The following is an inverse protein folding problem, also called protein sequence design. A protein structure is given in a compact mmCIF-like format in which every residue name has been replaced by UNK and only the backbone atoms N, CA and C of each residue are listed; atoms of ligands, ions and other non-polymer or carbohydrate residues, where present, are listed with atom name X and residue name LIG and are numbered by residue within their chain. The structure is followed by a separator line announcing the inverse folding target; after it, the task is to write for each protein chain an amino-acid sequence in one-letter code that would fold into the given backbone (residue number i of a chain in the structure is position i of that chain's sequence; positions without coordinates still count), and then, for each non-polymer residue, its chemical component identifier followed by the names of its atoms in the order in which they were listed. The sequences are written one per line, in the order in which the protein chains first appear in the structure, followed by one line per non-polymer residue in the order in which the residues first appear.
data_IF_041714454052
#
_entry.id   IF_041714454052
#
_cell.length_a   1.000
_cell.length_b   1.000
_cell.length_c   1.000
_cell.angle_alpha   90.00
_cell.angle_beta   90.00
_cell.angle_gamma   90.00
#
_symmetry.space_group_name_H-M   'P 1'
#
loop_
_entity.id
_entity.type
_entity.pdbx_description
1 polymer ?
#
# COMPACT_ATOMS: atom_id res chain seq x y z
N UNK A 1 -2.50 -10.09 16.89
CA UNK A 1 -2.53 -9.34 15.71
C UNK A 1 -1.73 -8.00 15.58
N UNK A 2 -1.88 -6.98 16.28
CA UNK A 2 -1.20 -5.83 16.01
C UNK A 2 -0.03 -5.31 16.43
N UNK A 3 0.75 -6.30 17.35
CA UNK A 3 2.12 -6.71 17.92
C UNK A 3 2.98 -7.44 16.80
N UNK A 4 2.27 -8.68 16.20
CA UNK A 4 3.00 -9.26 15.08
C UNK A 4 2.82 -8.34 13.54
N UNK A 5 1.97 -7.76 13.49
CA UNK A 5 1.97 -6.43 12.18
C UNK A 5 3.11 -5.75 12.48
N UNK A 6 3.30 -5.33 13.72
CA UNK A 6 4.38 -3.62 14.26
C UNK A 6 5.73 -4.62 14.10
N UNK A 7 5.97 -5.77 14.38
CA UNK A 7 6.75 -6.76 14.00
C UNK A 7 7.63 -7.14 12.78
N UNK A 8 6.58 -7.43 12.09
CA UNK A 8 6.64 -7.44 10.76
C UNK A 8 7.32 -6.48 9.99
N UNK A 9 6.36 -4.95 10.05
CA UNK A 9 6.60 -3.98 9.34
C UNK A 9 8.31 -4.13 9.54
N UNK A 10 8.58 -4.09 11.37
CA UNK A 10 10.49 -3.71 11.88
C UNK A 10 11.00 -4.47 11.08
N UNK A 11 10.47 -5.84 10.90
CA UNK A 11 11.15 -6.94 10.32
C UNK A 11 11.77 -6.33 8.81
N UNK A 12 10.53 -6.34 7.80
CA UNK A 12 10.68 -6.47 6.55
C UNK A 12 11.20 -5.15 5.44
N UNK A 13 10.23 -3.91 6.57
CA UNK A 13 10.55 -2.77 6.31
C UNK A 13 10.77 -1.46 7.34
N UNK A 14 11.92 -1.86 8.00
CA UNK A 14 12.22 -0.78 9.48
C UNK A 14 12.00 0.34 8.63
N UNK A 15 12.55 1.02 7.82
CA UNK A 15 12.93 1.88 7.39
C UNK A 15 11.11 3.18 7.21
N UNK A 16 10.14 2.18 6.70
CA UNK A 16 8.92 2.44 6.59
C UNK A 16 8.37 3.41 7.49
N UNK A 17 8.78 2.39 9.00
CA UNK A 17 7.58 2.50 10.20
C UNK A 17 6.51 3.26 10.82
N UNK A 18 6.01 2.65 9.61
CA UNK A 18 4.38 2.87 10.23
C UNK A 18 3.76 2.69 11.73
N UNK A 19 2.62 3.96 11.77
CA UNK A 19 1.66 3.76 12.61
C UNK A 19 0.74 2.99 12.15
N UNK A 20 0.32 2.20 13.09
CA UNK A 20 -1.08 1.08 12.55
C UNK A 20 -1.90 0.24 13.55
N UNK A 21 -3.43 0.54 13.19
CA UNK A 21 -4.19 0.89 14.09
C UNK A 21 -5.42 0.14 13.81
N UNK A 22 -6.37 -0.25 14.38
CA UNK A 22 -7.56 -0.60 14.09
C UNK A 22 -8.56 0.58 13.36
N UNK A 23 -9.25 0.42 12.31
CA UNK A 23 -10.81 1.77 12.30
C UNK A 23 -11.32 2.09 13.65
N UNK A 24 -11.17 2.96 13.60
CA UNK A 24 -11.57 3.60 15.22
C UNK A 24 -13.03 3.96 14.51
N UNK A 25 -14.20 3.46 14.95
CA UNK A 25 -15.68 3.76 14.98
C UNK A 25 -16.02 5.20 14.77
N UNK A 26 -15.07 6.15 15.13
CA UNK A 26 -15.43 7.89 14.81
C UNK A 26 -15.40 8.27 13.48
N UNK A 27 -14.50 7.45 12.51
CA UNK A 27 -13.99 7.50 11.23
C UNK A 27 -14.70 6.70 10.22
N UNK A 28 -15.12 7.52 9.02
CA UNK A 28 -16.01 7.15 8.14
C UNK A 28 -15.14 5.49 7.15
N UNK A 29 -15.67 4.33 7.46
CA UNK A 29 -15.00 3.45 6.54
C UNK A 29 -15.52 3.54 5.28
N UNK A 30 -13.77 3.44 4.92
CA UNK A 30 -14.41 3.56 2.66
C UNK A 30 -14.56 2.39 3.21
N UNK A 31 -15.93 1.93 1.78
CA UNK A 31 -16.73 1.22 1.01
C UNK A 31 -15.62 0.03 0.67
N UNK A 32 -15.70 -0.98 0.91
CA UNK A 32 -14.98 -2.47 0.18
C UNK A 32 -13.63 -2.18 0.38
N UNK A 33 -13.30 -1.94 1.83
CA UNK A 33 -11.75 -1.73 1.66
C UNK A 33 -11.68 -2.27 3.17
N UNK A 34 -10.65 -3.14 3.27
CA UNK A 34 -10.45 -4.12 4.87
C UNK A 34 -9.24 -3.60 5.40
N UNK A 35 -8.34 -2.58 4.30
CA UNK A 35 -7.42 -2.04 5.07
C UNK A 35 -6.71 -1.02 3.96
N UNK A 36 -6.15 0.33 4.72
CA UNK A 36 -5.61 1.30 3.99
C UNK A 36 -4.32 2.53 4.59
N UNK A 37 -3.30 2.73 3.37
CA UNK A 37 -2.56 3.60 3.98
C UNK A 37 -2.80 4.66 3.65
N UNK A 38 -2.64 5.81 4.72
CA UNK A 38 -2.14 7.20 5.04
C UNK A 38 -1.02 7.88 4.70
N UNK A 39 -0.60 8.00 3.70
CA UNK A 39 0.92 8.38 3.45
C UNK A 39 1.30 9.83 4.45
N UNK A 40 0.10 10.79 4.34
CA UNK A 40 0.06 12.19 5.03
C UNK A 40 -1.08 11.84 5.86
N UNK A 41 -0.80 12.03 7.44
CA UNK A 41 -1.91 11.86 8.66
C UNK A 41 -2.96 13.00 8.36
N UNK A 42 -4.29 14.02 9.00
CA UNK A 42 -4.76 14.70 9.15
C UNK A 42 -4.63 14.75 10.74
N UNK A 43 -4.76 16.71 10.21
CA UNK A 43 -5.03 17.01 12.28
C UNK A 43 -6.07 15.99 12.88
N UNK A 44 -6.82 15.37 12.67
CA UNK A 44 -7.88 14.76 13.07
C UNK A 44 -7.44 13.23 13.58
N UNK A 45 -6.60 12.62 12.63
CA UNK A 45 -6.28 11.01 12.53
C UNK A 45 -4.74 11.83 13.80
N UNK A 46 -4.10 12.80 13.56
CA UNK A 46 -3.10 13.16 14.58
C UNK A 46 -3.55 13.23 16.12
N UNK A 47 -4.76 14.02 16.04
CA UNK A 47 -5.35 14.52 17.44
C UNK A 47 -5.78 13.02 18.23
N UNK A 48 -6.59 12.17 17.40
CA UNK A 48 -6.93 10.67 17.73
C UNK A 48 -5.89 9.86 18.09
N UNK A 49 -4.78 10.07 17.77
CA UNK A 49 -4.13 8.99 17.91
C UNK A 49 -2.98 9.55 19.00
N UNK A 50 -2.92 10.95 19.59
CA UNK A 50 -2.40 11.43 20.41
C UNK A 50 -3.37 10.94 21.35
N UNK A 51 -4.71 11.27 21.51
CA UNK A 51 -5.28 11.11 22.64
C UNK A 51 -5.80 9.30 23.23
N UNK A 52 -5.50 8.73 21.82
CA UNK A 52 -5.23 7.23 22.06
C UNK A 52 -3.74 6.69 23.46
N UNK A 53 -2.94 7.58 23.19
CA UNK A 53 -0.92 7.25 23.02
C UNK A 53 -0.70 6.56 22.45
N UNK A 54 -0.98 6.53 21.34
CA UNK A 54 -0.72 5.61 19.98
C UNK A 54 0.13 6.55 19.08
N UNK A 55 0.33 7.75 19.12
CA UNK A 55 0.81 8.64 18.32
C UNK A 55 2.45 8.64 19.37
N UNK A 56 3.42 8.44 18.22
CA UNK A 56 4.70 8.60 18.45
C UNK A 56 5.17 10.02 17.90
N UNK A 57 5.19 9.81 16.10
CA UNK A 57 5.85 11.02 15.59
C UNK A 57 5.30 10.92 14.54
N UNK A 58 5.25 12.34 13.08
CA UNK A 58 4.93 11.88 12.26
C UNK A 58 5.40 11.20 11.09
N UNK A 59 5.16 9.93 10.88
CA UNK A 59 5.17 8.84 10.04
C UNK A 59 3.66 8.39 9.33
N UNK A 60 3.69 7.29 7.85
CA UNK A 60 2.63 7.02 7.54
C UNK A 60 1.79 6.48 8.54
N UNK A 61 0.45 6.33 8.39
CA UNK A 61 -0.65 5.50 9.02
C UNK A 61 -0.87 4.45 7.95
N UNK A 62 -0.95 2.72 8.64
CA UNK A 62 -1.68 2.01 8.33
C UNK A 62 -3.10 1.68 9.02
N UNK A 63 -3.87 1.99 8.60
CA UNK A 63 -5.96 1.33 9.25
C UNK A 63 -6.26 -0.17 8.74
N UNK A 64 -6.45 -0.95 9.78
CA UNK A 64 -7.07 -2.17 9.57
C UNK A 64 -8.15 -2.27 9.87
N UNK A 65 -9.07 -2.29 8.64
CA UNK A 65 -10.85 -2.24 8.93
C UNK A 65 -11.25 -3.58 9.92
N UNK A 66 -10.95 -4.73 9.23
CA UNK A 66 -10.96 -6.01 10.27
C UNK A 66 -9.58 -6.42 11.10
N UNK A 67 -9.68 -6.40 12.41
CA UNK A 67 -8.09 -6.53 12.29
C UNK A 67 -8.15 -7.72 13.32
N UNK A 68 -9.42 -8.77 13.01
CA UNK A 68 -9.21 -9.90 14.03
C UNK A 68 -9.01 -11.16 13.36
N UNK A 69 -9.17 -10.74 11.88
CA UNK A 69 -8.65 -12.53 11.16
C UNK A 69 -6.76 -12.16 11.14
N UNK A 70 -6.23 -13.57 11.88
CA UNK A 70 -4.78 -13.70 12.21
C UNK A 70 -4.82 -15.15 10.72
N UNK A 71 -5.63 -14.94 9.28
CA UNK A 71 -5.18 -15.37 8.42
C UNK A 71 -3.99 -14.71 7.52
N UNK A 72 -3.68 -15.80 6.33
CA UNK A 72 -2.60 -15.34 5.17
C UNK A 72 -3.47 -14.14 4.63
N UNK A 73 -4.42 -14.03 4.33
CA UNK A 73 -4.97 -13.03 3.60
C UNK A 73 -4.75 -11.97 4.54
N UNK A 74 -5.43 -11.59 5.67
CA UNK A 74 -5.04 -10.71 6.49
C UNK A 74 -3.63 -9.76 6.65
N UNK A 75 -2.40 -10.77 6.37
CA UNK A 75 -1.10 -10.39 6.29
C UNK A 75 -0.51 -10.03 5.07
N UNK A 76 -0.86 -10.26 3.93
CA UNK A 76 -1.38 -10.67 2.14
C UNK A 76 -2.01 -8.66 2.17
N UNK A 77 -2.82 -8.42 2.82
CA UNK A 77 -3.42 -7.33 2.78
C UNK A 77 -2.14 -6.39 3.42
N UNK A 78 -1.73 -6.09 4.77
CA UNK A 78 -1.84 -5.36 5.63
C UNK A 78 -0.01 -4.65 4.65
N UNK A 79 1.01 -6.47 3.83
CA UNK A 79 1.75 -6.18 3.20
C UNK A 79 1.46 -5.11 1.65
N UNK A 80 0.28 -5.27 1.28
CA UNK A 80 -0.38 -4.95 0.13
C UNK A 80 -0.44 -2.88 0.63
N UNK A 81 -0.92 -3.04 2.10
CA UNK A 81 -0.74 -1.01 2.75
C UNK A 81 0.42 -0.51 2.67
N UNK A 82 1.49 -1.77 2.87
CA UNK A 82 2.79 -1.16 3.80
C UNK A 82 3.25 -0.88 2.03
N UNK A 83 3.14 -1.62 1.07
CA UNK A 83 3.76 -1.18 -0.33
C UNK A 83 3.35 -0.06 -0.97
N UNK A 84 2.36 0.77 -0.29
CA UNK A 84 1.83 2.06 -0.35
C UNK A 84 2.71 3.02 -0.03
N UNK A 85 3.55 2.71 0.98
CA UNK A 85 4.63 3.81 1.80
C UNK A 85 6.34 3.60 0.63
N UNK A 86 6.33 4.95 0.16
CA UNK A 86 7.53 4.69 -1.08
C UNK A 86 9.18 4.34 -0.16
N UNK A 87 10.12 4.34 -0.63
CA UNK A 87 11.11 3.78 -0.05
C UNK A 87 12.01 5.04 0.10
N UNK A 88 11.42 6.31 -0.20
CA UNK A 88 12.54 7.79 -0.21
C UNK A 88 11.56 8.68 0.50
N UNK A 89 10.60 8.21 1.37
CA UNK A 89 9.67 9.19 1.86
C UNK A 89 10.35 10.09 3.15
N UNK A 90 10.34 11.35 2.34
CA UNK A 90 10.71 12.26 2.96
C UNK A 90 9.92 12.57 4.24
N UNK A 91 10.01 12.43 5.72
CA UNK A 91 9.41 12.69 6.71
C UNK A 91 8.67 14.33 6.43
N UNK A 92 7.46 14.09 5.99
CA UNK A 92 6.73 15.68 6.04
C UNK A 92 7.16 16.36 7.45
N UNK A 93 7.85 17.87 6.96
CA UNK A 93 7.97 19.01 7.93
C UNK A 93 6.49 19.02 8.86
N UNK A 94 6.64 19.17 9.58
CA UNK A 94 5.29 19.65 10.52
C UNK A 94 4.84 20.78 10.56
N UNK A 95 4.20 20.46 9.21
CA UNK A 95 3.29 22.13 9.41
C UNK A 95 2.36 22.56 9.95
N UNK A 96 1.71 23.45 10.64
CA UNK A 96 1.28 23.95 11.75
C UNK A 96 -0.35 23.60 11.22
N UNK A 97 -1.20 23.11 11.52
CA UNK A 97 -2.32 22.68 10.74
C UNK A 97 -3.17 24.08 11.31
N UNK A 98 -3.77 24.59 10.44
CA UNK A 98 -4.60 25.77 10.46
C UNK A 98 -6.04 25.17 10.34
N UNK A 99 -6.82 25.74 10.75
CA UNK A 99 -8.40 25.51 11.10
C UNK A 99 -9.01 25.17 9.37
N UNK A 100 -8.54 26.11 8.39
CA UNK A 100 -9.03 25.91 7.25
C UNK A 100 -8.22 24.51 6.72
N UNK A 101 -7.21 24.38 6.85
CA UNK A 101 -6.56 22.74 6.66
C UNK A 101 -6.95 21.84 6.59
N UNK A 102 -7.69 21.82 8.61
CA UNK A 102 -7.85 21.08 9.14
C UNK A 102 -9.28 20.71 8.26
N UNK A 103 -10.39 22.14 8.04
CA UNK A 103 -11.70 21.49 7.62
C UNK A 103 -11.75 21.05 5.90
N UNK A 104 -10.30 20.90 5.04
CA UNK A 104 -10.22 20.81 3.85
C UNK A 104 -9.59 19.38 4.20
N UNK A 105 -9.40 18.55 4.58
CA UNK A 105 -8.77 17.76 5.04
C UNK A 105 -9.91 16.35 5.55
N UNK A 106 -10.56 17.20 6.50
CA UNK A 106 -11.59 16.22 7.18
C UNK A 106 -13.39 16.30 5.86
N UNK A 107 -13.38 17.13 5.13
CA UNK A 107 -14.09 16.94 4.15
C UNK A 107 -13.82 15.73 2.81
N UNK A 108 -12.38 15.99 2.48
CA UNK A 108 -11.62 15.12 1.63
C UNK A 108 -11.81 13.81 1.70
N UNK A 109 -11.14 13.12 3.49
CA UNK A 109 -11.73 12.31 3.85
C UNK A 109 -12.64 11.62 4.18
N UNK A 110 -14.22 12.59 4.56
CA UNK A 110 -15.50 12.30 4.85
C UNK A 110 -15.88 11.62 2.70
N UNK A 111 -15.50 12.66 2.29
CA UNK A 111 -15.72 12.65 0.67
C UNK A 111 -15.34 10.97 0.12
N UNK A 112 -13.45 10.84 0.30
CA UNK A 112 -13.19 9.49 -0.45
C UNK A 112 -13.69 8.22 0.08
N UNK A 113 -13.90 8.63 1.42
CA UNK A 113 -15.03 6.85 2.43
C UNK A 113 -16.53 6.77 1.68
N UNK A 114 -16.95 8.14 1.28
CA UNK A 114 -18.50 7.97 1.08
C UNK A 114 -18.71 7.91 -0.46
N UNK A 115 -17.91 8.48 -1.19
CA UNK A 115 -17.95 8.50 -2.40
C UNK A 115 -17.51 7.35 -3.47
N UNK A 116 -18.55 6.40 -4.30
CA UNK A 116 -18.18 5.25 -5.50
C UNK A 116 -16.94 6.15 -6.25
N UNK A 117 -15.60 5.32 -6.22
CA UNK A 117 -14.57 5.68 -6.92
C UNK A 117 -15.18 5.58 -8.46
N UNK A 118 -16.11 6.52 -9.06
CA UNK A 118 -15.92 6.93 -10.43
C UNK A 118 -14.94 7.92 -10.85
N UNK A 119 -13.95 7.09 -11.49
CA UNK A 119 -12.97 7.65 -12.11
C UNK A 119 -12.56 7.43 -13.57
N UNK A 120 -11.90 8.21 -14.10
CA UNK A 120 -11.62 8.12 -15.60
C UNK A 120 -10.25 7.64 -15.31
N UNK A 121 -9.74 7.02 -14.36
CA UNK A 121 -8.36 6.44 -14.02
C UNK A 121 -8.41 5.03 -14.23
N UNK A 122 -7.68 4.76 -14.52
CA UNK A 122 -7.19 3.19 -15.10
C UNK A 122 -7.49 2.34 -13.60
N UNK A 123 -8.09 1.16 -13.66
CA UNK A 123 -8.17 0.79 -12.56
C UNK A 123 -7.26 -0.05 -11.43
N UNK A 124 -6.09 0.34 -11.68
CA UNK A 124 -4.82 -0.05 -11.01
C UNK A 124 -4.05 1.49 -10.52
N UNK A 125 -5.13 2.64 -10.68
CA UNK A 125 -4.39 4.01 -9.99
C UNK A 125 -4.58 3.86 -8.52
N UNK A 126 -2.64 4.20 -8.58
CA UNK A 126 -2.13 3.58 -7.03
C UNK A 126 -1.59 2.08 -6.91
N UNK A 127 -1.97 1.34 -8.12
CA UNK A 127 -0.97 0.24 -7.88
C UNK A 127 0.26 0.08 -9.31
N UNK A 128 0.71 1.18 -9.34
CA UNK A 128 1.52 0.98 -10.54
C UNK A 128 2.90 0.34 -10.49
N UNK A 129 3.93 0.52 -11.45
CA UNK A 129 4.78 -0.75 -11.48
C UNK A 129 5.91 -0.87 -9.83
N UNK A 130 5.89 0.94 -9.63
CA UNK A 130 7.18 0.83 -8.72
C UNK A 130 6.14 -0.33 -6.94
N UNK A 131 4.98 0.63 -6.90
CA UNK A 131 3.87 -0.41 -6.13
C UNK A 131 4.08 -2.41 -6.41
N UNK A 132 3.67 -2.33 -7.08
CA UNK A 132 3.66 -4.02 -7.36
C UNK A 132 5.25 -4.86 -7.16
N UNK A 133 6.46 -4.00 -8.05
CA UNK A 133 7.48 -4.33 -7.81
C UNK A 133 7.97 -4.26 -6.01
N UNK A 134 7.65 -3.23 -5.19
CA UNK A 134 7.77 -3.41 -3.47
C UNK A 134 7.37 -4.52 -3.06
N UNK A 135 6.12 -4.07 -3.13
CA UNK A 135 5.12 -5.40 -2.49
C UNK A 135 5.55 -6.94 -2.84
N UNK A 136 6.38 -7.02 -3.98
CA UNK A 136 7.16 -8.12 -4.36
C UNK A 136 8.43 -8.70 -3.37
N UNK A 137 9.31 -7.29 -3.44
CA UNK A 137 10.13 -7.14 -2.14
C UNK A 137 9.94 -7.79 -0.86
N UNK A 138 9.00 -6.96 -0.14
CA UNK A 138 8.15 -6.71 0.99
C UNK A 138 7.63 -8.47 1.54
N UNK A 139 6.90 -9.10 0.00
CA UNK A 139 6.23 -10.55 0.16
C UNK A 139 7.56 -11.85 0.63
N UNK A 140 8.82 -11.13 -0.20
CA UNK A 140 9.89 -12.25 -0.26
C UNK A 140 10.49 -12.01 1.29
N UNK A 141 10.80 -11.04 1.76
CA UNK A 141 11.18 -10.32 3.15
C UNK A 141 10.51 -11.01 4.19
N UNK A 142 9.08 -11.23 3.94
CA UNK A 142 8.14 -11.64 4.54
C UNK A 142 8.18 -13.19 4.76
N UNK A 143 8.67 -13.78 3.62
CA UNK A 143 8.67 -15.65 3.32
C UNK A 143 9.95 -15.65 4.02
N UNK A 144 10.67 -15.25 4.00
CA UNK A 144 12.01 -15.57 3.85
C UNK A 144 12.28 -15.39 6.09
N UNK A 145 11.62 -14.80 6.55
CA UNK A 145 11.23 -14.69 7.73
C UNK A 145 10.58 -15.94 8.45
N UNK A 146 9.88 -16.61 7.34
CA UNK A 146 8.81 -17.76 7.65
C UNK A 146 7.39 -17.19 8.40
N UNK A 147 6.98 -16.33 7.41
CA UNK A 147 5.64 -15.84 7.94
C UNK A 147 5.21 -16.75 6.51
N UNK A 148 3.84 -17.47 7.29
CA UNK A 148 3.30 -18.24 5.20
C UNK A 148 2.49 -17.22 4.93
N UNK A 149 2.92 -17.33 3.91
CA UNK A 149 1.75 -16.01 2.62
C UNK A 149 2.27 -16.59 1.49
N UNK A 150 1.50 -16.81 0.00
CA UNK A 150 1.58 -17.03 -1.25
C UNK A 150 1.35 -15.38 -2.13
N UNK A 151 2.70 -15.31 -2.75
CA UNK A 151 1.82 -13.64 -3.45
C UNK A 151 0.51 -13.55 -4.21
N UNK A 152 -0.36 -14.59 -3.87
CA UNK A 152 -1.89 -14.67 -4.74
C UNK A 152 -2.36 -13.50 -3.04
N UNK A 153 -2.44 -13.80 -1.64
CA UNK A 153 -2.43 -13.41 -0.67
C UNK A 153 -2.53 -11.72 -0.59
N UNK A 154 -1.56 -10.99 -1.66
CA UNK A 154 -1.31 -10.15 -1.21
C UNK A 154 -1.99 -8.55 -2.19
N UNK A 155 -3.16 -9.32 -3.15
CA UNK A 155 -4.06 -8.37 -3.58
C UNK A 155 -3.41 -7.57 -4.75
N UNK A 156 -1.95 -6.99 -5.11
CA UNK A 156 -1.19 -6.44 -5.61
C UNK A 156 -1.34 -6.05 -6.99
N UNK A 157 -2.45 -7.11 -7.51
CA UNK A 157 -2.24 -7.61 -9.22
C UNK A 157 -3.68 -8.20 -10.09
N UNK A 158 -4.03 -8.61 -10.81
CA UNK A 158 -5.39 -9.38 -11.72
C UNK A 158 -6.02 -8.80 -11.92
N UNK A 159 -7.44 -9.64 -12.21
CA UNK A 159 -8.58 -9.09 -12.81
C UNK A 159 -9.33 -8.05 -12.26
N UNK A 160 -9.56 -7.50 -10.76
CA UNK A 160 -9.89 -6.45 -10.40
C UNK A 160 -9.40 -5.43 -10.62
N UNK A 161 -8.18 -5.08 -10.78
CA UNK A 161 -6.89 -4.24 -11.64
C UNK A 161 -6.87 -4.21 -12.81
N UNK A 162 -7.48 -4.85 -13.99
CA UNK A 162 -7.35 -5.32 -15.54
C UNK A 162 -5.90 -5.25 -15.55
N UNK A 163 -5.16 -5.94 -14.52
CA UNK A 163 -3.69 -6.75 -15.06
C UNK A 163 -3.44 -7.98 -15.01
N UNK A 164 -2.60 -8.52 -15.20
CA UNK A 164 -2.36 -9.84 -15.14
C UNK A 164 -1.70 -10.30 -13.97
N UNK A 165 -1.75 -11.48 -13.79
CA UNK A 165 -1.98 -11.74 -11.59
C UNK A 165 -0.61 -11.37 -10.98
N UNK A 166 -1.18 -11.78 -9.55
CA UNK A 166 0.72 -11.10 -9.45
C UNK A 166 1.58 -12.08 -9.05
N UNK A 167 1.38 -13.62 -9.58
CA UNK A 167 2.47 -14.60 -9.41
C UNK A 167 2.72 -14.25 -10.88
N UNK A 168 2.46 -13.83 -12.24
CA UNK A 168 2.71 -13.72 -13.22
C UNK A 168 3.96 -12.41 -12.93
N UNK A 169 3.33 -12.04 -12.11
CA UNK A 169 4.68 -10.47 -11.69
C UNK A 169 5.76 -10.91 -10.81
N UNK A 170 5.14 -12.03 -10.47
CA UNK A 170 6.54 -12.60 -9.26
C UNK A 170 7.25 -14.02 -9.83
N UNK A 171 6.69 -14.13 -11.03
CA UNK A 171 7.79 -14.57 -12.18
C UNK A 171 8.56 -13.45 -12.80
N UNK A 172 8.05 -12.65 -13.78
CA UNK A 172 8.80 -11.90 -14.56
C UNK A 172 9.64 -10.92 -13.83
N UNK A 173 9.79 -10.68 -12.37
CA UNK A 173 10.36 -10.18 -11.19
C UNK A 173 11.84 -10.67 -11.05
N UNK A 174 12.09 -12.13 -11.57
CA UNK A 174 13.13 -12.98 -11.35
C UNK A 174 13.63 -13.07 -10.07
N UNK A 175 14.83 -13.34 -10.25
CA UNK A 175 15.73 -13.17 -8.77
C UNK A 175 16.08 -12.13 -8.29
N UNK A 176 15.57 -11.06 -8.71
CA UNK A 176 15.80 -9.48 -8.46
C UNK A 176 15.53 -9.23 -6.86
N UNK A 177 14.48 -9.85 -5.81
CA UNK A 177 14.47 -9.89 -4.57
C UNK A 177 15.23 -10.88 -3.62
N UNK A 178 15.98 -11.94 -4.11
CA UNK A 178 16.96 -12.42 -3.63
C UNK A 178 18.66 -11.33 -3.76
N UNK A 179 18.71 -11.15 -4.97
CA UNK A 179 20.11 -10.11 -4.90
C UNK A 179 20.16 -9.24 -4.26
N UNK A 180 18.46 -8.72 -3.90
CA UNK A 180 18.56 -7.22 -3.60
C UNK A 180 18.26 -7.32 -1.48
N UNK A 181 18.32 -8.38 -1.47
CA UNK A 181 18.00 -8.63 -0.14
C UNK A 181 18.21 -7.88 1.29
N UNK A 182 19.73 -7.06 0.89
CA UNK A 182 20.27 -6.68 1.92
C UNK A 182 20.09 -4.97 1.72
N UNK A 183 19.17 -4.52 0.45
CA UNK A 183 19.30 -3.02 -0.05
C UNK A 183 18.08 -2.74 0.57
N UNK A 184 18.08 -1.59 1.10
CA UNK A 184 16.78 -0.47 1.10
C UNK A 184 15.89 -0.80 -0.01
N UNK A 185 14.15 -0.18 -0.06
CA UNK A 185 13.76 0.08 -0.78
C UNK A 185 13.57 0.93 -1.61
N UNK A 186 14.08 2.29 -0.93
CA UNK A 186 15.02 3.26 -1.74
C UNK A 186 15.83 3.12 -2.78
N UNK A 187 16.55 2.05 -2.07
CA UNK A 187 18.09 1.56 -2.98
C UNK A 187 17.37 1.20 -4.67
N UNK A 188 16.90 0.35 -3.92
CA UNK A 188 15.90 -0.56 -5.03
C UNK A 188 15.16 -0.27 -6.11
N UNK A 189 14.55 0.85 -5.98
CA UNK A 189 13.80 1.76 -6.28
C UNK A 189 14.24 2.84 -7.47
N UNK A 190 15.86 2.97 -6.61
CA UNK A 190 16.26 3.63 -8.26
C UNK A 190 17.79 2.48 -9.22
N UNK A 191 17.10 1.44 -9.19
CA UNK A 191 17.45 0.29 -10.12
C UNK A 191 16.37 0.09 -10.81
N UNK A 192 16.63 0.24 -12.37
CA UNK A 192 16.06 -0.31 -13.33
C UNK A 192 15.37 -1.57 -13.51
N UNK A 193 13.95 -1.38 -13.23
CA UNK A 193 12.93 -2.92 -13.04
C UNK A 193 13.46 -4.04 -14.05
N UNK A 194 13.73 -5.31 -14.01
CA UNK A 194 13.49 -6.60 -14.33
C UNK A 194 13.14 -6.30 -16.01
N UNK A 195 14.10 -6.97 -16.82
CA UNK A 195 13.13 -6.36 -18.47
C UNK A 195 11.99 -7.10 -18.48
N UNK A 196 11.97 -8.54 -18.07
CA UNK A 196 10.33 -9.09 -17.96
C UNK A 196 9.15 -8.64 -17.33
N UNK A 197 9.62 -7.93 -15.98
CA UNK A 197 8.72 -7.24 -15.32
C UNK A 197 8.28 -6.25 -16.42
N UNK A 198 8.97 -5.43 -16.57
CA UNK A 198 8.48 -3.70 -17.18
C UNK A 198 8.02 -4.18 -18.76
N UNK A 199 8.27 -5.31 -19.44
CA UNK A 199 7.70 -5.85 -20.63
C UNK A 199 6.35 -6.21 -20.55
N UNK A 200 6.23 -6.83 -19.00
CA UNK A 200 4.80 -7.41 -18.59
C UNK A 200 3.95 -6.18 -17.94
N UNK A 201 4.49 -4.93 -17.62
CA UNK A 201 3.52 -3.71 -17.25
C UNK A 201 3.21 -3.32 -18.52
N UNK A 202 4.07 -3.04 -18.86
CA UNK A 202 4.31 -2.04 -20.25
C UNK A 202 2.82 -2.54 -21.50
N UNK A 203 2.65 -4.36 -21.25
CA UNK A 203 1.78 -5.17 -22.34
C UNK A 203 0.53 -5.32 -21.18
N UNK A 204 0.30 -4.94 -20.06
CA UNK A 204 -1.02 -5.26 -19.60
C UNK A 204 -1.66 -3.14 -19.21
N UNK A 205 -0.69 -2.49 -19.31
CA UNK A 205 -1.05 -0.97 -19.64
C UNK A 205 -2.03 -0.86 -21.49
N UNK A 206 -0.40 -1.23 -22.45
CA UNK A 206 -1.04 -1.47 -24.05
C UNK A 206 -2.38 -2.15 -24.28
N UNK A 207 -2.84 -3.19 -23.42
CA UNK A 207 -3.69 -4.08 -23.35
C UNK A 207 -5.18 -3.25 -22.84
N UNK A 208 -5.13 -2.47 -21.78
CA UNK A 208 -6.13 -1.78 -21.33
C UNK A 208 -6.68 -0.57 -22.10
N UNK A 209 -5.18 0.24 -22.47
CA UNK A 209 -5.57 1.35 -23.72
C UNK A 209 -6.49 0.96 -24.82
N UNK A 210 -6.15 -0.32 -25.05
CA UNK A 210 -6.84 -0.84 -26.61
C UNK A 210 -8.11 -1.35 -26.51
N UNK A 211 -8.40 -1.85 -24.96
CA UNK A 211 -9.86 -2.58 -24.53
C UNK A 211 -10.60 -0.95 -24.53
N UNK A 212 -9.90 0.09 -23.70
CA UNK A 212 -11.09 0.95 -23.10
C UNK A 212 -11.36 2.10 -24.11
N UNK A 213 -10.61 2.08 -25.28
CA UNK A 213 -10.86 2.75 -26.86
C UNK A 213 -11.96 2.53 -27.54
N UNK A 214 -12.41 0.53 -27.36
CA UNK A 214 -13.40 0.27 -28.48
C UNK A 214 -14.66 0.34 -27.36
N UNK A 215 -14.67 0.43 -26.50
CA UNK A 215 -15.92 0.62 -25.64
C UNK A 215 -16.40 2.44 -25.89
N UNK A 216 -15.50 3.45 -26.00
CA UNK A 216 -16.12 4.27 -26.19
C UNK A 216 -15.75 5.18 -28.02
N UNK A 217 -16.27 4.52 -28.63
CA UNK A 217 -15.72 4.64 -30.24
C UNK A 217 -17.47 4.00 -30.95
#
# INVERSE_FOLDING_TARGET
MFAELHQMAATIYPEANPNIVAQPDAWPTPIHCSAYCVPTITATMREYLQSAGAWTEPRPLIVMVDPTDDSAASRGIFIHELAHIPGDLEQPAETPITADRRFRQDAEFAYLALTPIITDEPPWAGHDAAFIRRALHLHHRAVGHGWALGVRDLSIAGLRYGLSSAFDYWLAIGDEPLRCESMLLAEIEQLPPPADFASLWERDQAAYYTHARKENA
#
